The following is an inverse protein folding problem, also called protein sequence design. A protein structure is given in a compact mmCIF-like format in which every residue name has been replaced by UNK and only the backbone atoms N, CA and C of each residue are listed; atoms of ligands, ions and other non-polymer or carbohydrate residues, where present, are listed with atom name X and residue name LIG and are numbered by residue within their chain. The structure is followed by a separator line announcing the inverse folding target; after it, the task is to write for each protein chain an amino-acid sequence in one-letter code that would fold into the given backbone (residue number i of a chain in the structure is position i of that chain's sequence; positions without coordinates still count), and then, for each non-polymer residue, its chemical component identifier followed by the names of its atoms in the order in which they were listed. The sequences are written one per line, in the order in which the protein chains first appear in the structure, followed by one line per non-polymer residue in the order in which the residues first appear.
data_IF_434363415442
#
_entry.id   IF_434363415442
#
_cell.length_a   1.000
_cell.length_b   1.000
_cell.length_c   1.000
_cell.angle_alpha   90.00
_cell.angle_beta   90.00
_cell.angle_gamma   90.00
#
_symmetry.space_group_name_H-M   'P 1'
#
loop_
_entity.id
_entity.type
_entity.pdbx_description
1 polymer ?
#
# COMPACT_ATOMS: atom_id res chain seq x y z
N UNK A 1 6.68 3.25 -10.52
CA UNK A 1 7.30 2.83 -9.65
C UNK A 1 8.68 2.51 -9.61
N UNK A 2 9.22 2.44 -11.26
CA UNK A 2 10.77 1.83 -11.45
C UNK A 2 11.44 3.25 -11.25
N UNK A 3 10.61 4.16 -11.68
CA UNK A 3 11.42 5.40 -11.49
C UNK A 3 11.75 5.81 -10.02
N UNK A 4 10.89 5.69 -9.53
CA UNK A 4 11.06 6.13 -7.70
C UNK A 4 12.37 5.27 -7.17
N UNK A 5 12.69 3.68 -7.42
CA UNK A 5 13.60 2.77 -7.46
C UNK A 5 14.74 3.43 -8.09
N UNK A 6 14.38 4.15 -9.16
CA UNK A 6 15.54 4.48 -9.92
C UNK A 6 16.57 5.78 -9.06
N UNK A 7 15.66 6.78 -8.23
CA UNK A 7 16.00 7.86 -7.72
C UNK A 7 16.65 7.61 -6.20
N UNK A 8 16.95 5.90 -6.06
CA UNK A 8 17.12 5.53 -4.43
C UNK A 8 16.38 5.81 -3.35
N UNK A 9 15.22 6.25 -3.77
CA UNK A 9 13.88 5.83 -2.90
C UNK A 9 13.68 3.95 -2.05
N UNK A 10 13.77 3.94 -1.24
CA UNK A 10 13.32 2.53 -0.59
C UNK A 10 11.47 2.57 -0.66
N UNK A 11 10.82 1.64 -1.95
CA UNK A 11 9.68 1.57 -2.30
C UNK A 11 9.44 -0.11 -1.70
N UNK A 12 8.19 -0.23 -0.84
CA UNK A 12 7.64 -1.10 -0.24
C UNK A 12 6.31 -1.42 -0.75
N UNK A 13 6.02 -2.50 -1.20
CA UNK A 13 4.52 -2.80 -2.19
C UNK A 13 4.09 -4.05 -1.06
N UNK A 14 2.96 -3.74 -0.64
CA UNK A 14 1.64 -4.60 0.16
C UNK A 14 1.05 -5.23 -0.26
N UNK A 15 0.75 -6.06 -0.58
CA UNK A 15 -0.08 -7.39 -1.42
C UNK A 15 -0.31 -8.67 -1.04
N UNK A 16 -1.39 -8.51 -1.34
CA UNK A 16 -1.67 -10.63 -1.28
C UNK A 16 -0.77 -11.30 -1.60
N UNK A 17 0.18 -12.45 -0.81
CA UNK A 17 0.95 -13.56 -1.24
C UNK A 17 0.13 -13.80 -2.94
N UNK A 18 0.48 -13.82 -3.63
CA UNK A 18 -0.43 -14.32 -5.54
C UNK A 18 1.26 -14.75 -5.54
N UNK A 19 2.25 -15.46 -5.50
CA UNK A 19 3.86 -15.60 -5.91
C UNK A 19 4.24 -14.15 -6.49
N UNK A 20 3.93 -12.97 -6.62
CA UNK A 20 4.15 -12.04 -8.13
C UNK A 20 5.79 -10.98 -6.49
N UNK A 21 5.67 -11.53 -5.67
CA UNK A 21 6.78 -11.35 -4.63
C UNK A 21 8.62 -11.22 -4.87
N UNK A 22 8.79 -12.47 -5.44
CA UNK A 22 9.89 -12.43 -6.57
C UNK A 22 10.22 -11.37 -7.49
N UNK A 23 9.30 -11.01 -8.11
CA UNK A 23 9.23 -10.07 -9.41
C UNK A 23 9.68 -8.49 -8.36
N UNK A 24 8.49 -8.20 -7.34
CA UNK A 24 8.68 -7.00 -6.85
C UNK A 24 10.35 -6.89 -5.85
N UNK A 25 11.16 -7.94 -5.29
CA UNK A 25 12.13 -8.21 -4.76
C UNK A 25 13.33 -8.19 -6.02
N UNK A 26 13.30 -8.47 -7.04
CA UNK A 26 14.56 -8.60 -8.11
C UNK A 26 14.06 -7.27 -8.63
N UNK A 27 13.02 -6.50 -8.61
CA UNK A 27 12.77 -5.35 -8.70
C UNK A 27 13.78 -4.26 -7.77
N UNK A 28 14.35 -4.48 -6.51
CA UNK A 28 14.64 -3.67 -5.70
C UNK A 28 13.57 -3.23 -4.38
N UNK A 29 12.46 -3.71 -4.56
CA UNK A 29 11.41 -3.42 -3.61
C UNK A 29 11.56 -4.26 -2.54
N UNK A 30 10.98 -4.08 -1.24
CA UNK A 30 10.45 -4.53 -0.17
C UNK A 30 8.96 -5.41 -0.19
N UNK A 31 9.22 -6.35 -0.76
CA UNK A 31 7.31 -6.90 0.07
C UNK A 31 7.26 -6.97 0.93
N UNK A 32 5.99 -6.75 1.73
CA UNK A 32 5.17 -6.59 2.46
C UNK A 32 3.59 -7.57 2.51
N UNK A 33 4.04 -9.16 2.80
CA UNK A 33 2.68 -9.65 2.91
C UNK A 33 1.83 -8.76 3.88
N UNK A 34 0.33 -8.83 3.00
CA UNK A 34 -1.04 -7.96 3.17
C UNK A 34 -2.11 -8.79 3.05
N UNK A 35 -2.57 -10.20 3.97
CA UNK A 35 -3.34 -10.89 3.87
C UNK A 35 -5.29 -9.97 3.48
N UNK A 36 -5.52 -10.02 2.41
CA UNK A 36 -6.62 -9.06 2.02
C UNK A 36 -8.16 -10.42 2.18
N UNK A 37 -9.13 -9.91 2.07
CA UNK A 37 -10.29 -11.03 1.66
C UNK A 37 -10.50 -10.19 0.44
N UNK A 38 -10.57 -10.86 -0.48
CA UNK A 38 -11.09 -10.33 -1.92
C UNK A 38 -12.49 -10.58 -2.34
N UNK A 39 -12.83 -11.88 -1.62
CA UNK A 39 -14.15 -13.26 -2.15
C UNK A 39 -15.44 -12.32 -1.12
N UNK A 40 -15.77 -11.04 0.10
CA UNK A 40 -16.34 -11.07 0.32
C UNK A 40 -15.97 -10.26 1.48
N UNK A 41 -16.28 -8.70 1.00
CA UNK A 41 -15.58 -7.39 2.50
C UNK A 41 -16.94 -8.08 3.23
N UNK A 42 -16.24 -8.18 4.82
CA UNK A 42 -16.97 -8.32 5.94
C UNK A 42 -16.57 -6.98 6.71
N UNK A 43 -17.56 -6.12 7.18
CA UNK A 43 -16.66 -5.21 7.86
C UNK A 43 -15.95 -5.07 8.97
N UNK A 44 -15.69 -6.90 9.46
CA UNK A 44 -14.78 -6.78 10.65
C UNK A 44 -13.29 -7.47 9.72
N UNK A 45 -13.28 -7.92 8.44
CA UNK A 45 -12.13 -7.72 7.53
C UNK A 45 -11.85 -6.53 7.33
N UNK A 46 -12.20 -5.65 7.01
CA UNK A 46 -12.23 -4.15 6.25
C UNK A 46 -11.59 -3.81 7.84
N UNK A 47 -12.11 -3.40 9.17
CA UNK A 47 -11.56 -2.96 9.85
C UNK A 47 -10.09 -3.81 10.63
N UNK A 48 -10.03 -4.78 10.14
CA UNK A 48 -8.65 -5.67 10.53
C UNK A 48 -7.81 -5.22 9.68
N UNK A 49 -8.19 -4.85 8.45
CA UNK A 49 -7.36 -4.42 7.33
C UNK A 49 -6.48 -3.11 7.85
N UNK A 50 -7.22 -2.21 8.18
CA UNK A 50 -6.87 -1.01 8.62
C UNK A 50 -6.33 -0.63 9.85
N UNK A 51 -6.75 -1.54 10.79
CA UNK A 51 -5.73 -2.12 11.89
C UNK A 51 -3.91 -1.93 11.50
N UNK A 52 -4.14 -3.72 10.45
CA UNK A 52 -2.79 -3.74 9.71
C UNK A 52 -1.87 -2.89 9.16
N UNK A 53 -2.45 -1.99 8.48
CA UNK A 53 -2.72 -0.52 7.59
C UNK A 53 -1.91 0.36 8.40
N UNK A 54 -2.44 1.00 9.55
CA UNK A 54 -2.31 1.57 10.70
C UNK A 54 -0.57 1.21 11.42
N UNK A 55 -0.82 -0.28 11.70
CA UNK A 55 0.95 -0.41 12.06
C UNK A 55 1.77 -0.53 11.55
N UNK A 56 1.43 -0.81 9.92
CA UNK A 56 2.53 -0.78 8.93
C UNK A 56 3.09 0.27 8.84
N UNK A 57 2.07 1.55 8.26
CA UNK A 57 2.63 2.77 8.63
C UNK A 57 3.33 3.36 10.01
N UNK A 58 2.49 2.89 10.55
CA UNK A 58 3.33 3.53 12.00
C UNK A 58 4.94 2.88 11.84
N UNK A 59 5.07 1.89 11.85
CA UNK A 59 5.82 0.97 11.81
C UNK A 59 7.41 1.65 10.43
N UNK A 60 6.99 1.82 9.51
CA UNK A 60 7.35 1.92 8.12
C UNK A 60 7.13 3.38 8.19
N UNK A 61 6.48 4.60 8.77
CA UNK A 61 6.62 5.91 8.26
C UNK A 61 6.88 6.38 6.65
N UNK A 62 5.92 6.08 5.44
CA UNK A 62 6.07 6.48 4.89
C UNK A 62 5.93 7.46 4.37
N UNK A 63 6.37 8.20 3.60
CA UNK A 63 6.60 9.45 3.14
C UNK A 63 5.52 10.01 2.05
N UNK A 64 5.17 8.69 1.31
CA UNK A 64 4.47 8.27 0.42
C UNK A 64 3.82 7.23 -0.03
N UNK A 65 2.13 7.34 0.03
CA UNK A 65 1.48 5.86 -0.24
C UNK A 65 0.56 6.06 -1.37
N UNK A 66 1.26 4.88 -2.30
CA UNK A 66 0.65 4.74 -3.98
C UNK A 66 -1.01 3.65 -3.76
N UNK A 67 -1.88 3.98 -4.24
CA UNK A 67 -2.92 3.12 -3.82
C UNK A 67 -3.40 2.63 -5.55
N UNK A 68 -3.43 1.15 -6.01
CA UNK A 68 -3.65 1.15 -6.75
C UNK A 68 -5.64 0.34 -7.58
N UNK A 69 -6.32 0.61 -6.05
CA UNK A 69 -7.22 -0.73 -6.45
C UNK A 69 -8.43 0.70 -5.31
N UNK A 70 -9.62 0.95 -6.06
CA UNK A 70 -10.47 1.93 -5.72
C UNK A 70 -11.38 1.78 -4.32
N UNK A 71 -10.88 -0.06 -3.67
CA UNK A 71 -11.22 0.05 -1.97
C UNK A 71 -10.13 0.54 -0.87
N UNK A 72 -8.88 0.45 -1.58
CA UNK A 72 -8.02 1.27 -1.19
C UNK A 72 -7.98 2.80 -1.27
N UNK A 73 -8.54 3.31 -1.62
CA UNK A 73 -8.42 4.66 -1.92
C UNK A 73 -9.27 5.44 -0.84
N UNK A 74 -10.59 4.43 -0.34
CA UNK A 74 -10.97 5.26 0.61
C UNK A 74 -10.48 4.68 2.04
N UNK A 75 -10.00 3.16 2.17
CA UNK A 75 -9.70 2.97 3.29
C UNK A 75 -7.84 3.43 3.80
N UNK A 76 -7.15 4.07 2.89
CA UNK A 76 -6.00 4.80 3.02
C UNK A 76 -6.16 6.00 3.06
N UNK A 77 -7.34 6.80 2.54
CA UNK A 77 -7.43 8.41 2.84
C UNK A 77 -8.26 8.41 4.17
N UNK A 78 -8.77 7.18 4.87
CA UNK A 78 -8.86 7.72 6.25
C UNK A 78 -8.28 7.28 7.31
N UNK A 79 -6.97 6.65 7.08
CA UNK A 79 -6.04 6.23 7.55
C UNK A 79 -4.28 6.74 7.85
N UNK A 80 -4.59 7.56 6.28
CA UNK A 80 -3.24 8.81 6.35
C UNK A 80 -3.28 9.57 7.05
N UNK A 81 -1.99 9.81 8.05
CA UNK A 81 -1.65 10.92 8.57
C UNK A 81 -1.97 12.10 7.54
N UNK A 82 -2.55 13.09 7.99
CA UNK A 82 -2.45 14.26 7.72
C UNK A 82 -1.39 15.19 6.98
N UNK A 83 -0.55 14.70 6.44
CA UNK A 83 0.66 14.61 5.94
C UNK A 83 0.76 14.21 4.71
N UNK A 84 -0.20 13.27 4.52
CA UNK A 84 0.41 11.89 3.18
C UNK A 84 -0.01 12.04 2.22
N UNK A 85 -1.49 12.81 2.35
CA UNK A 85 -3.05 13.24 1.07
C UNK A 85 -2.25 14.06 -0.14
N UNK A 86 -1.32 14.10 -0.42
CA UNK A 86 -1.01 14.43 -1.79
C UNK A 86 -1.53 13.87 -3.32
N UNK A 87 -2.59 13.08 -3.77
CA UNK A 87 -2.98 12.96 -4.84
C UNK A 87 -2.56 13.72 -6.03
N UNK A 88 -1.85 13.46 -7.04
CA UNK A 88 -1.65 14.00 -8.18
C UNK A 88 -2.14 13.41 -8.90
N UNK A 89 -3.63 14.15 -9.42
CA UNK A 89 -4.22 13.91 -10.39
C UNK A 89 -3.30 13.54 -11.93
N UNK A 90 -4.10 12.14 -12.31
CA UNK A 90 -4.09 12.27 -13.23
C UNK A 90 -5.16 12.40 -14.50
N UNK A 91 -5.17 13.68 -14.86
CA UNK A 91 -5.82 14.21 -15.84
C UNK A 91 -5.27 13.70 -17.42
N UNK A 92 -5.56 12.56 -18.36
CA UNK A 92 -5.50 12.77 -19.79
C UNK A 92 -5.56 14.73 -20.32
#
# INVERSE_FOLDING_TARGET
MRALIGRGHRVAVLAPPDGAERQFEAAGCRFRPLAMNVKWPSPRDDYTLMRRFGRIFATGRPDMILSCTIRDNIFGTMTAPRKAARTPGCMP
#
